data_IF_748425143893
#
_entry.id   IF_748425143893
#
_cell.length_a   1.000
_cell.length_b   1.000
_cell.length_c   1.000
_cell.angle_alpha   90.00
_cell.angle_beta   90.00
_cell.angle_gamma   90.00
#
_symmetry.space_group_name_H-M   'P 1'
#
loop_
_entity.id
_entity.type
_entity.pdbx_description
1 polymer ?
#
# COMPACT_ATOMS: atom_id res chain seq x y z
N UNK A 1 12.53 -15.69 -17.23
CA UNK A 1 12.72 -15.36 -16.00
C UNK A 1 12.34 -16.02 -15.24
N UNK A 2 13.17 -17.03 -13.88
CA UNK A 2 12.93 -17.41 -13.29
C UNK A 2 12.19 -17.39 -12.41
N UNK A 3 10.73 -17.72 -11.82
CA UNK A 3 10.39 -17.81 -10.71
C UNK A 3 10.85 -17.78 -9.10
N UNK A 4 10.77 -17.19 -8.37
CA UNK A 4 11.15 -16.96 -7.17
C UNK A 4 11.20 -18.36 -6.41
N UNK A 5 11.90 -18.87 -6.16
CA UNK A 5 11.53 -20.58 -5.62
C UNK A 5 11.33 -19.88 -3.88
N UNK A 6 11.10 -19.10 -3.66
CA UNK A 6 10.78 -18.57 -2.06
C UNK A 6 9.22 -18.46 -2.07
N UNK A 7 9.17 -17.70 -3.50
CA UNK A 7 7.30 -17.35 -3.64
C UNK A 7 6.59 -18.35 -3.78
N UNK A 8 6.85 -19.30 -4.09
CA UNK A 8 6.03 -20.92 -4.38
C UNK A 8 5.92 -21.83 -2.68
N UNK A 9 7.24 -21.34 -1.80
CA UNK A 9 6.88 -22.46 -0.98
C UNK A 9 6.09 -21.60 0.02
N UNK A 10 6.55 -20.13 0.18
CA UNK A 10 4.94 -19.69 0.76
C UNK A 10 3.58 -19.28 0.36
N UNK A 11 3.36 -19.57 -0.63
CA UNK A 11 2.12 -20.27 -1.38
C UNK A 11 1.63 -21.49 -0.81
N UNK A 12 2.83 -22.48 -0.13
CA UNK A 12 2.13 -24.18 0.44
C UNK A 12 1.74 -23.95 1.84
N UNK A 13 2.13 -22.45 2.62
CA UNK A 13 1.68 -22.27 4.07
C UNK A 13 0.68 -21.70 4.08
N UNK A 14 -0.33 -21.48 3.00
CA UNK A 14 -1.60 -20.98 3.19
C UNK A 14 -1.35 -19.48 3.28
N UNK A 15 -0.35 -18.44 3.01
CA UNK A 15 -0.23 -17.03 2.80
C UNK A 15 0.22 -16.96 1.52
N UNK A 16 -0.40 -15.54 0.98
CA UNK A 16 -0.02 -14.79 -0.04
C UNK A 16 1.18 -13.60 0.19
N UNK A 17 2.16 -13.75 -0.32
CA UNK A 17 3.19 -12.79 0.09
C UNK A 17 3.31 -12.32 -1.13
N UNK A 18 3.56 -10.89 -1.95
CA UNK A 18 3.44 -10.01 -2.68
C UNK A 18 4.81 -9.08 -2.72
N UNK A 19 5.98 -9.20 -3.05
CA UNK A 19 7.19 -7.95 -3.29
C UNK A 19 7.24 -7.48 -4.61
N UNK A 20 7.12 -5.93 -3.73
CA UNK A 20 7.42 -5.32 -5.84
C UNK A 20 8.85 -4.19 -5.04
N UNK A 21 9.51 -3.86 -5.55
CA UNK A 21 10.24 -2.72 -5.62
C UNK A 21 10.35 -1.93 -7.21
N UNK A 22 10.10 -0.64 -6.60
CA UNK A 22 10.40 0.29 -7.59
C UNK A 22 10.69 1.62 -7.49
N UNK A 23 10.80 2.22 -8.27
CA UNK A 23 11.53 3.58 -8.43
C UNK A 23 10.43 4.56 -7.83
N UNK A 24 10.72 5.44 -7.52
CA UNK A 24 10.33 6.63 -6.75
C UNK A 24 9.75 7.44 -8.29
N UNK A 25 8.87 7.13 -8.95
CA UNK A 25 8.51 8.14 -9.75
C UNK A 25 6.99 7.25 -10.42
N UNK A 26 5.99 8.09 -11.22
CA UNK A 26 4.79 7.80 -11.04
C UNK A 26 4.41 6.92 -12.15
N UNK A 27 5.50 6.95 -13.08
CA UNK A 27 5.17 5.47 -14.28
C UNK A 27 5.70 4.41 -13.77
N UNK A 28 6.74 4.23 -12.70
CA UNK A 28 6.82 3.21 -11.94
C UNK A 28 5.96 2.82 -10.62
N UNK A 29 5.12 3.71 -10.23
CA UNK A 29 4.12 3.35 -9.73
C UNK A 29 2.82 2.79 -10.31
N UNK A 30 2.58 3.46 -11.36
CA UNK A 30 1.46 2.95 -12.33
C UNK A 30 1.64 1.29 -12.71
N UNK A 31 3.04 0.64 -13.13
CA UNK A 31 3.08 -0.46 -13.34
C UNK A 31 2.77 -1.69 -12.21
N UNK A 32 3.66 -0.77 -10.78
CA UNK A 32 3.79 -1.74 -9.69
C UNK A 32 1.85 -1.79 -9.54
N UNK A 33 1.15 -0.91 -9.59
CA UNK A 33 -0.50 -1.25 -9.03
C UNK A 33 -1.03 -2.42 -9.90
N UNK A 34 -0.69 -2.18 -11.40
CA UNK A 34 -1.29 -3.13 -12.47
C UNK A 34 -0.32 -4.44 -11.85
N UNK A 35 0.93 -4.68 -11.71
CA UNK A 35 1.71 -5.96 -11.28
C UNK A 35 0.89 -6.46 -10.24
N UNK A 36 0.49 -5.67 -8.72
CA UNK A 36 0.11 -5.88 -7.87
C UNK A 36 -1.53 -6.69 -7.82
N UNK A 37 -1.99 -5.56 -8.95
CA UNK A 37 -3.57 -6.17 -8.80
C UNK A 37 -3.82 -7.58 -9.53
N UNK A 38 -3.24 -7.25 -10.31
CA UNK A 38 -2.76 -8.54 -11.28
C UNK A 38 -2.36 -10.02 -10.33
N UNK A 39 -1.17 -9.88 -9.76
CA UNK A 39 -0.67 -11.09 -8.58
C UNK A 39 -1.90 -11.38 -7.65
N UNK A 40 -2.97 -10.49 -7.49
CA UNK A 40 -3.88 -10.91 -6.39
C UNK A 40 -5.31 -11.17 -7.30
N UNK A 41 -5.31 -11.49 -8.69
CA UNK A 41 -6.42 -11.54 -9.33
C UNK A 41 -7.37 -13.13 -9.09
N UNK A 42 -6.01 -14.16 -8.72
CA UNK A 42 -6.74 -15.31 -8.43
C UNK A 42 -7.85 -15.05 -6.75
N UNK A 43 -7.55 -14.07 -6.19
CA UNK A 43 -8.44 -13.61 -4.55
C UNK A 43 -9.70 -13.41 -5.31
N UNK A 44 -10.37 -13.10 -6.47
CA UNK A 44 -11.54 -12.63 -7.06
C UNK A 44 -11.93 -11.34 -6.51
N UNK A 45 -11.02 -10.75 -6.38
CA UNK A 45 -12.05 -9.68 -5.32
C UNK A 45 -12.61 -9.16 -5.99
N UNK A 46 -14.13 -8.40 -5.11
CA UNK A 46 -15.30 -7.73 -5.59
C UNK A 46 -15.12 -6.63 -6.26
N UNK A 47 -15.36 -5.67 -7.19
CA UNK A 47 -15.26 -4.24 -7.59
C UNK A 47 -14.84 -3.30 -6.77
N UNK A 48 -15.63 -4.07 -5.62
CA UNK A 48 -15.10 -2.61 -4.76
C UNK A 48 -14.14 -2.84 -3.90
N UNK A 49 -13.60 -4.14 -3.63
CA UNK A 49 -12.76 -4.70 -3.12
C UNK A 49 -11.16 -4.13 -3.57
N UNK A 50 -11.44 -4.72 -4.94
CA UNK A 50 -10.06 -4.13 -5.92
C UNK A 50 -10.30 -2.59 -5.91
N UNK A 51 -11.19 -1.14 -5.94
CA UNK A 51 -11.17 -0.47 -6.28
C UNK A 51 -10.96 0.14 -4.99
N UNK A 52 -11.35 -0.12 -3.92
CA UNK A 52 -10.91 0.08 -2.70
C UNK A 52 -9.01 0.12 -2.61
N UNK A 53 -8.35 -1.41 -2.85
CA UNK A 53 -6.89 -1.43 -2.68
C UNK A 53 -6.72 -1.07 -3.88
N UNK A 54 -6.78 -0.38 -4.98
CA UNK A 54 -6.21 0.23 -5.87
C UNK A 54 -6.34 1.75 -4.93
N UNK A 55 -7.16 1.97 -4.82
CA UNK A 55 -7.20 3.91 -4.39
C UNK A 55 -5.87 3.73 -3.21
N UNK A 56 -6.27 2.73 -2.35
CA UNK A 56 -5.34 3.26 -1.47
C UNK A 56 -3.81 3.15 -1.41
N UNK A 57 -3.28 1.94 -1.96
CA UNK A 57 -1.96 1.50 -2.95
C UNK A 57 -1.33 2.58 -3.60
N UNK A 58 -3.04 3.22 -4.40
CA UNK A 58 -1.95 4.43 -5.37
C UNK A 58 -1.41 4.94 -4.51
N UNK A 59 -2.93 6.21 -3.56
CA UNK A 59 -2.57 7.14 -2.73
C UNK A 59 -1.17 6.70 -1.52
N UNK A 60 -0.28 5.64 -1.01
CA UNK A 60 0.33 5.75 -0.15
C UNK A 60 1.37 5.49 -1.04
N UNK A 61 1.60 4.88 -2.49
CA UNK A 61 2.57 5.36 -3.40
C UNK A 61 3.50 6.02 -3.82
N UNK A 62 2.11 7.24 -4.37
CA UNK A 62 2.62 8.25 -4.83
C UNK A 62 2.45 9.12 -3.74
N UNK A 63 2.28 8.88 -2.44
CA UNK A 63 2.57 10.19 -0.79
C UNK A 63 4.40 10.08 -1.38
N UNK A 64 4.89 8.68 -1.48
CA UNK A 64 6.31 8.54 -1.52
C UNK A 64 7.15 9.53 -2.60
N UNK A 65 6.23 9.36 -3.69
CA UNK A 65 6.73 9.87 -4.90
C UNK A 65 7.07 11.32 -5.10
N UNK A 66 5.70 11.91 -3.85
CA UNK A 66 5.65 13.56 -3.67
C UNK A 66 6.42 14.16 -3.11
N UNK A 67 6.60 13.52 -1.84
CA UNK A 67 6.80 13.66 -0.31
C UNK A 67 7.97 13.39 0.15
N UNK A 68 8.63 12.21 -0.52
CA UNK A 68 9.97 11.31 0.25
C UNK A 68 10.82 11.58 -0.81
N UNK A 69 11.18 12.98 -0.02
CA UNK A 69 12.25 13.79 -1.01
C UNK A 69 14.00 13.04 -0.57
N UNK A 70 14.76 12.37 -1.96
CA UNK A 70 15.66 11.50 -1.77
C UNK A 70 15.67 9.94 -1.34
N UNK A 71 14.13 9.87 -1.75
CA UNK A 71 13.94 8.10 -1.84
C UNK A 71 15.06 7.31 -2.58
N UNK A 72 15.51 6.72 -2.37
CA UNK A 72 16.43 5.22 -2.97
C UNK A 72 15.16 4.82 -3.96
N UNK A 73 14.39 4.07 -3.52
CA UNK A 73 13.51 3.48 -3.74
C UNK A 73 11.94 2.86 -3.28
N UNK A 74 11.05 2.09 -3.79
CA UNK A 74 10.06 2.28 -2.41
C UNK A 74 9.98 0.44 -2.84
N UNK A 75 9.49 -0.17 -1.77
CA UNK A 75 9.00 -1.62 -1.41
C UNK A 75 8.13 -1.86 -1.10
N UNK A 76 6.81 -2.17 -1.74
CA UNK A 76 5.63 -3.01 -1.89
C UNK A 76 5.75 -4.09 -1.25
N UNK A 77 4.92 -4.43 -0.02
CA UNK A 77 4.32 -5.43 0.38
C UNK A 77 2.91 -5.89 0.71
N UNK A 78 2.83 -7.09 0.15
CA UNK A 78 1.42 -7.39 0.54
C UNK A 78 0.96 -9.08 1.17
N UNK A 79 0.52 -8.94 2.32
CA UNK A 79 0.42 -10.87 2.67
C UNK A 79 -0.99 -10.45 2.78
N UNK A 80 -1.55 -11.83 2.35
CA UNK A 80 -2.71 -12.20 2.44
C UNK A 80 -3.33 -13.11 3.49
N UNK A 81 -4.09 -12.57 4.39
CA UNK A 81 -4.69 -13.76 5.54
C UNK A 81 -5.66 -14.14 5.59
N UNK A 82 -6.37 -14.59 4.86
CA UNK A 82 -7.69 -15.34 4.88
C UNK A 82 -8.37 -13.96 4.21
N UNK A 83 -9.31 -12.98 5.24
CA UNK A 83 -9.92 -12.21 5.46
C UNK A 83 -9.56 -11.32 4.85
N UNK A 84 -8.24 -10.76 5.41
CA UNK A 84 -7.65 -9.41 4.76
C UNK A 84 -6.01 -9.46 3.99
N UNK A 85 -6.00 -7.95 3.79
CA UNK A 85 -4.62 -7.90 2.99
C UNK A 85 -4.37 -7.02 4.17
N UNK A 86 -2.85 -7.13 4.18
CA UNK A 86 -1.93 -6.76 4.95
C UNK A 86 -0.99 -5.80 3.76
N UNK A 87 -1.10 -4.75 4.02
CA UNK A 87 -0.24 -3.92 3.01
C UNK A 87 0.86 -3.11 3.85
N UNK A 88 2.64 -3.25 3.19
CA UNK A 88 3.24 -1.83 3.47
C UNK A 88 3.94 -1.67 2.36
N UNK A 89 3.93 -0.19 2.64
CA UNK A 89 5.07 0.64 1.59
C UNK A 89 6.49 1.55 2.56
N UNK A 90 7.71 1.17 2.03
CA UNK A 90 8.83 0.92 2.71
C UNK A 90 9.71 1.66 2.17
N UNK A 91 9.77 2.89 2.53
CA UNK A 91 11.03 3.85 1.46
C UNK A 91 12.14 4.20 2.57
N UNK A 92 13.34 5.19 2.12
CA UNK A 92 14.43 5.29 2.68
C UNK A 92 14.08 7.01 2.59
N UNK A 93 13.54 7.86 1.92
CA UNK A 93 13.36 9.06 2.14
C UNK A 93 13.19 10.05 2.59
N UNK A 94 13.18 11.49 2.92
CA UNK A 94 12.73 11.89 4.15
C UNK A 94 11.60 11.75 4.80
N UNK A 95 11.25 11.35 6.28
CA UNK A 95 10.28 10.87 6.42
C UNK A 95 9.17 12.35 6.49
N UNK A 96 7.75 11.78 6.04
CA UNK A 96 6.34 12.50 6.47
C UNK A 96 6.35 13.42 8.19
N UNK A 97 6.26 13.99 8.23
CA UNK A 97 6.21 15.11 9.18
C UNK A 97 4.23 15.07 9.46
N UNK A 98 4.60 14.81 10.81
CA UNK A 98 2.76 14.64 11.68
C UNK A 98 2.30 13.29 11.25
N UNK A 99 1.48 13.13 12.10
CA UNK A 99 0.52 12.17 12.05
C UNK A 99 -0.40 12.12 10.78
N UNK A 100 -0.48 11.19 10.21
CA UNK A 100 -1.60 11.01 9.12
C UNK A 100 -2.62 11.43 9.76
N UNK A 101 -3.80 12.35 9.12
CA UNK A 101 -4.56 12.32 9.65
C UNK A 101 -6.33 11.88 10.15
N UNK A 102 -6.94 12.17 11.32
CA UNK A 102 -7.62 11.42 11.58
C UNK A 102 -8.84 11.23 10.11
N UNK A 103 -9.25 9.95 9.98
CA UNK A 103 -10.68 9.42 9.55
C UNK A 103 -11.34 10.28 9.20
N UNK A 104 -12.05 10.96 10.71
CA UNK A 104 -12.77 12.05 10.83
C UNK A 104 -12.64 13.39 10.09
N UNK A 105 -11.94 13.56 10.28
CA UNK A 105 -11.18 15.12 9.64
C UNK A 105 -11.39 15.28 8.23
N UNK A 106 -11.80 15.36 7.40
CA UNK A 106 -11.60 16.05 5.60
C UNK A 106 -10.39 16.80 5.64
N UNK A 107 -9.52 16.77 4.47
CA UNK A 107 -8.39 17.86 4.44
C UNK A 107 -8.98 19.16 4.16
N UNK A 108 -8.23 20.14 4.41
CA UNK A 108 -8.60 21.67 4.74
C UNK A 108 -8.19 21.70 3.02
N UNK A 109 -9.13 22.08 2.18
CA UNK A 109 -8.71 22.58 0.81
C UNK A 109 -7.72 23.61 0.46
N UNK A 110 -8.02 24.96 1.71
CA UNK A 110 -7.19 25.77 1.72
C UNK A 110 -5.82 26.09 1.90
N UNK A 111 -5.40 24.77 2.84
CA UNK A 111 -3.97 24.32 3.24
C UNK A 111 -3.40 23.46 2.63
N UNK A 112 -2.82 23.48 1.60
CA UNK A 112 -2.14 22.89 0.61
C UNK A 112 -1.23 22.39 1.24
N UNK A 113 -0.79 21.29 1.56
CA UNK A 113 0.61 20.11 2.17
C UNK A 113 0.02 19.70 3.30
N UNK A 114 -0.68 20.08 4.28
CA UNK A 114 -1.11 19.42 5.68
C UNK A 114 -1.36 18.61 5.34
N UNK A 115 -1.31 16.74 5.49
CA UNK A 115 -1.67 15.56 5.14
C UNK A 115 -3.09 15.81 3.89
N UNK A 116 -2.71 15.90 3.01
CA UNK A 116 -3.45 16.19 1.62
C UNK A 116 -4.41 15.19 1.63
N UNK A 117 -5.89 15.20 0.33
CA UNK A 117 -6.25 13.93 0.18
C UNK A 117 -6.13 12.68 0.39
N UNK A 118 -4.74 12.42 0.08
CA UNK A 118 -4.55 10.90 -0.16
C UNK A 118 -4.57 10.18 1.45
N UNK A 119 -4.28 10.99 2.20
CA UNK A 119 -3.74 10.58 4.02
C UNK A 119 -4.83 10.52 4.60
N UNK A 120 -5.93 11.03 4.10
CA UNK A 120 -7.30 11.17 4.58
C UNK A 120 -8.20 9.93 3.66
N UNK A 121 -8.12 9.24 2.43
CA UNK A 121 -8.51 8.19 1.91
C UNK A 121 -8.04 7.24 2.50
N UNK A 122 -6.56 6.85 2.59
CA UNK A 122 -5.98 5.57 3.42
C UNK A 122 -6.74 5.54 4.21
N UNK A 123 -6.74 6.81 5.33
CA UNK A 123 -7.82 5.98 6.43
C UNK A 123 -9.14 5.95 6.36
N UNK A 124 -9.57 6.29 5.26
CA UNK A 124 -11.13 6.18 5.28
C UNK A 124 -11.46 4.86 4.96
N UNK A 125 -10.43 4.48 3.63
CA UNK A 125 -10.71 3.31 3.47
C UNK A 125 -9.79 2.15 3.52
N UNK A 126 -8.61 2.33 4.65
CA UNK A 126 -7.99 0.87 5.04
C UNK A 126 -8.11 0.80 6.60
N UNK A 127 -7.69 0.20 7.60
CA UNK A 127 -8.04 -0.36 8.84
C UNK A 127 -6.70 -0.37 9.24
N UNK A 128 -6.21 0.23 10.48
CA UNK A 128 -5.00 -0.36 11.32
C UNK A 128 -4.08 0.67 10.49
N UNK A 129 -4.10 1.77 10.05
CA UNK A 129 -3.00 2.16 9.49
C UNK A 129 -1.95 3.09 10.35
N UNK A 130 -0.76 2.62 10.60
CA UNK A 130 0.29 3.19 10.82
C UNK A 130 1.62 3.77 9.96
N UNK A 131 2.12 4.63 10.76
CA UNK A 131 3.42 4.95 9.74
C UNK A 131 4.41 5.53 11.22
N UNK A 132 5.55 4.41 10.63
CA UNK A 132 6.62 4.29 11.78
C UNK A 132 7.67 4.90 10.92
N UNK A 133 9.16 5.30 11.19
CA UNK A 133 10.12 6.02 11.05
C UNK A 133 11.28 5.05 11.89
N UNK A 134 12.19 4.25 11.08
CA UNK A 134 13.58 3.15 12.39
C UNK A 134 14.02 3.22 11.39
N UNK A 135 15.55 3.42 12.14
CA UNK A 135 16.78 3.37 11.26
C UNK A 135 16.50 3.65 9.58
N UNK A 136 16.35 5.01 9.48
CA UNK A 136 16.19 5.51 7.90
C UNK A 136 15.42 4.98 7.26
N UNK A 137 14.65 4.22 7.44
CA UNK A 137 13.43 3.70 6.70
C UNK A 137 11.88 4.07 7.43
N UNK A 138 11.21 4.64 6.63
CA UNK A 138 9.36 4.97 6.75
C UNK A 138 8.79 3.59 6.28
N UNK A 139 7.89 3.78 6.82
CA UNK A 139 7.17 2.28 6.58
C UNK A 139 5.51 2.55 7.23
N UNK A 140 4.60 2.66 6.09
CA UNK A 140 2.97 3.01 6.16
C UNK A 140 2.91 1.55 6.05
N UNK A 141 1.93 1.12 7.09
CA UNK A 141 1.27 -0.09 6.89
C UNK A 141 -0.22 0.03 7.28
N UNK A 142 -0.98 -0.93 6.53
CA UNK A 142 -2.29 -0.80 6.32
C UNK A 142 -3.22 -2.31 6.36
N UNK A 143 -4.43 -2.43 6.54
CA UNK A 143 -5.16 -3.73 6.41
C UNK A 143 -6.10 -3.25 5.71
N UNK A 144 -6.62 -4.15 4.67
CA UNK A 144 -7.84 -4.19 3.89
C UNK A 144 -8.56 -5.33 4.17
N UNK A 145 -9.82 -4.70 5.00
CA UNK A 145 -10.94 -5.79 5.08
C UNK A 145 -11.46 -6.60 3.83
N UNK A 146 -11.60 -8.24 3.84
CA UNK A 146 -11.94 -8.45 2.27
C UNK A 146 -13.28 -9.32 2.97
N UNK A 147 -14.62 -9.22 2.10
CA UNK A 147 -15.87 -10.25 2.87
C UNK A 147 -15.56 -11.58 2.11
N UNK A 148 -16.38 -12.46 3.03
CA UNK A 148 -16.57 -13.85 2.60
C UNK A 148 -16.84 -14.36 1.40
N UNK A 149 -17.75 -13.56 0.91
CA UNK A 149 -17.76 -13.99 -0.98
C UNK A 149 -16.15 -14.16 -1.36
N UNK A 150 -15.24 -13.18 -1.21
CA UNK A 150 -14.22 -13.26 -2.14
C UNK A 150 -12.99 -14.36 -1.42
N UNK A 151 -13.36 -15.08 -0.53
CA UNK A 151 -12.45 -16.26 -0.26
C UNK A 151 -13.12 -17.45 -0.67
N UNK A 152 -13.65 -17.55 -1.22
CA UNK A 152 -14.29 -19.30 -1.98
C UNK A 152 -13.29 -19.05 -3.14
#
# INVERSE_FOLDING_TARGET
MRPDPGAQDRRRQGGLHLRIVLEPDFHAVRAALTDALDGLDYLRLSEEERGRLEIVLAEALNNVVEHAAHAGGIELRIAGTGRALRCAVIDDGTPMEGEPPDRTTPPDPFRPGEGGFGCFLIRSLADDVRYVTRAGRNRLSFRIGLGEATLH
#
